data_IF_614612058055
#
_entry.id   IF_614612058055
#
_cell.length_a   1.000
_cell.length_b   1.000
_cell.length_c   1.000
_cell.angle_alpha   90.00
_cell.angle_beta   90.00
_cell.angle_gamma   90.00
#
_symmetry.space_group_name_H-M   'P 1'
#
loop_
_entity.id
_entity.type
_entity.pdbx_description
1 polymer ?
#
# COMPACT_ATOMS: atom_id res chain seq x y z
N UNK A 1 2.93 -12.72 -6.07
CA UNK A 1 3.79 -13.62 -4.77
C UNK A 1 3.94 -15.21 -4.55
N UNK A 2 2.73 -15.82 -5.38
CA UNK A 2 2.90 -16.79 -5.85
C UNK A 2 4.25 -17.68 -6.30
N UNK A 3 4.60 -17.02 -7.14
CA UNK A 3 6.11 -17.50 -7.80
C UNK A 3 7.34 -17.76 -6.85
N UNK A 4 7.30 -17.54 -5.81
CA UNK A 4 8.24 -17.82 -4.75
C UNK A 4 8.32 -19.49 -4.16
N UNK A 5 7.21 -19.55 -4.41
CA UNK A 5 6.87 -21.43 -3.17
C UNK A 5 7.61 -22.41 -4.22
N UNK A 6 7.67 -22.10 -5.50
CA UNK A 6 7.84 -23.73 -5.57
C UNK A 6 9.16 -24.18 -6.78
N UNK A 7 10.20 -23.06 -6.88
CA UNK A 7 11.55 -23.17 -7.18
C UNK A 7 12.27 -24.10 -5.95
N UNK A 8 11.93 -24.42 -4.44
CA UNK A 8 12.48 -25.07 -3.84
C UNK A 8 12.39 -26.78 -3.87
N UNK A 9 11.68 -27.53 -4.30
CA UNK A 9 10.44 -28.62 -4.24
C UNK A 9 11.09 -29.41 -5.42
N UNK A 10 11.95 -28.97 -6.57
CA UNK A 10 12.14 -30.35 -7.10
C UNK A 10 14.14 -30.00 -7.25
N UNK A 11 14.87 -30.41 -6.50
CA UNK A 11 16.13 -30.90 -6.54
C UNK A 11 16.88 -32.11 -5.50
N UNK A 12 15.95 -32.82 -5.40
CA UNK A 12 16.88 -34.40 -4.60
C UNK A 12 16.16 -35.53 -5.21
N UNK A 13 17.36 -35.39 -6.08
CA UNK A 13 17.86 -37.10 -7.22
C UNK A 13 19.23 -36.87 -6.80
N UNK A 14 19.37 -38.46 -6.03
CA UNK A 14 20.58 -38.71 -5.54
C UNK A 14 22.15 -38.47 -6.34
N UNK A 15 23.17 -38.45 -5.77
CA UNK A 15 24.48 -38.78 -6.07
C UNK A 15 24.87 -39.86 -4.90
N UNK A 16 24.73 -40.68 -4.45
CA UNK A 16 25.67 -41.50 -3.89
C UNK A 16 27.26 -41.42 -4.19
N UNK A 17 27.93 -41.21 -4.30
CA UNK A 17 29.37 -41.60 -4.71
C UNK A 17 30.00 -41.42 -3.94
N UNK A 18 30.48 -42.46 -2.82
CA UNK A 18 31.12 -42.14 -1.40
C UNK A 18 32.83 -42.21 -2.36
N UNK A 19 33.62 -40.76 -2.20
CA UNK A 19 34.80 -41.06 -2.66
C UNK A 19 35.29 -40.63 -1.31
N UNK A 20 36.08 -41.92 -0.58
CA UNK A 20 36.66 -41.57 0.25
C UNK A 20 38.12 -41.02 -0.02
N UNK A 21 38.44 -39.21 0.26
CA UNK A 21 39.47 -38.51 0.26
C UNK A 21 40.13 -38.71 1.42
N UNK A 22 40.93 -39.45 1.86
CA UNK A 22 41.94 -39.21 2.92
C UNK A 22 42.23 -38.29 2.97
N UNK A 23 41.97 -37.26 3.69
CA UNK A 23 42.53 -35.64 3.93
C UNK A 23 43.90 -35.67 4.75
N UNK A 24 44.82 -35.58 4.28
CA UNK A 24 46.14 -35.49 5.31
C UNK A 24 46.16 -34.53 6.55
N UNK A 25 46.70 -34.85 7.96
CA UNK A 25 46.27 -33.90 8.72
C UNK A 25 47.48 -32.50 8.78
N UNK A 26 46.45 -31.54 8.46
CA UNK A 26 46.81 -30.02 8.08
C UNK A 26 46.77 -29.68 10.03
N UNK A 27 47.40 -29.95 10.78
CA UNK A 27 47.52 -29.31 12.08
C UNK A 27 47.45 -27.43 12.33
N UNK A 28 48.40 -27.35 11.12
CA UNK A 28 49.14 -26.07 11.74
C UNK A 28 48.28 -25.17 11.49
N UNK A 29 47.30 -24.68 10.19
CA UNK A 29 46.68 -24.01 9.58
C UNK A 29 45.69 -23.27 10.25
N UNK A 30 45.28 -23.47 10.32
CA UNK A 30 43.50 -23.16 11.40
C UNK A 30 43.43 -22.39 12.44
N UNK A 31 44.76 -21.98 13.23
CA UNK A 31 44.75 -20.72 13.85
C UNK A 31 44.46 -19.16 13.84
N UNK A 32 45.53 -19.23 12.14
CA UNK A 32 45.30 -17.63 11.54
C UNK A 32 44.02 -17.56 10.91
N UNK A 33 42.93 -18.95 10.40
CA UNK A 33 42.24 -18.71 9.39
C UNK A 33 40.96 -18.62 10.41
N UNK A 34 40.90 -18.89 11.59
CA UNK A 34 39.77 -18.30 12.78
C UNK A 34 40.06 -16.86 13.13
N UNK A 35 41.41 -16.46 13.06
CA UNK A 35 41.52 -15.34 13.76
C UNK A 35 41.09 -14.11 12.59
N UNK A 36 41.12 -14.56 11.50
CA UNK A 36 40.70 -13.84 10.09
C UNK A 36 39.04 -13.58 10.00
N UNK A 37 38.86 -15.15 10.21
CA UNK A 37 37.21 -15.00 10.06
C UNK A 37 36.67 -14.45 10.94
N UNK A 38 37.09 -14.38 12.04
CA UNK A 38 36.80 -13.93 13.51
C UNK A 38 36.63 -12.21 13.27
N UNK A 39 37.72 -11.85 12.79
CA UNK A 39 37.70 -10.47 12.09
C UNK A 39 36.87 -9.69 11.28
N UNK A 40 36.72 -10.61 10.72
CA UNK A 40 36.13 -10.62 9.43
C UNK A 40 34.40 -10.25 9.58
N UNK A 41 34.28 -11.55 10.54
CA UNK A 41 32.93 -11.49 11.03
C UNK A 41 32.32 -10.19 11.95
N UNK A 42 33.31 -9.59 12.70
CA UNK A 42 33.35 -8.53 13.48
C UNK A 42 32.71 -7.23 12.74
N UNK A 43 34.27 -6.77 12.31
CA UNK A 43 34.09 -5.87 11.00
C UNK A 43 32.34 -6.14 10.19
N UNK A 44 32.24 -6.99 9.97
CA UNK A 44 30.48 -7.31 8.87
C UNK A 44 29.64 -6.42 10.13
N UNK A 45 29.50 -7.47 11.41
CA UNK A 45 28.67 -7.02 12.61
C UNK A 45 28.55 -5.63 12.92
N UNK A 46 29.67 -4.75 12.67
CA UNK A 46 30.00 -3.47 13.79
C UNK A 46 29.63 -2.47 12.03
N UNK A 47 29.66 -2.79 10.70
CA UNK A 47 29.76 -2.73 9.64
C UNK A 47 27.57 -2.35 9.65
N UNK A 48 26.76 -3.50 9.72
CA UNK A 48 25.93 -4.09 10.18
C UNK A 48 24.90 -3.30 11.38
N UNK A 49 25.84 -3.05 12.24
CA UNK A 49 25.14 -2.35 13.64
C UNK A 49 25.26 -0.59 12.96
N UNK A 50 26.36 0.05 12.40
CA UNK A 50 26.86 1.28 12.05
C UNK A 50 25.22 1.86 10.83
N UNK A 51 25.40 0.96 10.21
CA UNK A 51 24.22 0.90 8.99
C UNK A 51 23.10 1.03 9.54
N UNK A 52 22.20 -0.16 10.63
CA UNK A 52 21.11 0.22 11.23
C UNK A 52 21.11 1.27 12.17
N UNK A 53 22.28 2.08 12.91
CA UNK A 53 22.33 3.22 13.23
C UNK A 53 21.73 4.53 12.61
N UNK A 54 22.53 4.43 11.21
CA UNK A 54 22.05 5.31 10.62
C UNK A 54 20.97 5.72 9.55
N UNK A 55 20.18 3.94 9.74
CA UNK A 55 19.19 4.03 9.06
C UNK A 55 17.89 4.38 10.23
N UNK A 56 18.08 3.78 11.56
CA UNK A 56 17.21 4.93 12.70
C UNK A 56 17.21 6.23 12.63
N UNK A 57 18.60 7.38 12.38
CA UNK A 57 18.75 8.34 12.09
C UNK A 57 17.87 9.08 11.10
N UNK A 58 18.21 8.32 9.86
CA UNK A 58 17.03 8.61 8.77
C UNK A 58 15.68 8.37 8.91
N UNK A 59 15.32 7.57 9.66
CA UNK A 59 13.82 7.39 9.70
C UNK A 59 13.39 8.24 10.47
N UNK A 60 14.15 8.77 11.80
CA UNK A 60 14.09 9.60 12.71
C UNK A 60 13.67 11.05 12.29
N UNK A 61 14.50 11.45 11.38
CA UNK A 61 14.59 12.64 10.59
C UNK A 61 13.73 13.08 9.92
N UNK A 62 12.83 11.96 8.72
CA UNK A 62 11.74 11.96 8.12
C UNK A 62 12.20 12.16 6.64
N UNK A 63 13.02 12.36 6.84
CA UNK A 63 13.52 13.10 5.27
C UNK A 63 13.18 11.83 3.90
N UNK A 64 13.38 10.84 4.13
CA UNK A 64 12.66 9.61 3.84
C UNK A 64 11.28 9.50 3.40
N UNK A 65 10.70 10.00 4.75
CA UNK A 65 8.96 9.43 3.85
C UNK A 65 8.20 10.97 3.53
N UNK A 66 9.07 11.92 2.57
CA UNK A 66 8.64 13.33 2.20
C UNK A 66 8.77 12.66 0.89
N UNK A 67 9.53 11.89 0.41
CA UNK A 67 9.62 11.29 -0.67
C UNK A 67 9.03 10.20 -0.71
N UNK A 68 9.06 8.76 0.28
CA UNK A 68 8.33 7.87 0.17
C UNK A 68 6.64 7.61 0.31
N UNK A 69 6.36 8.93 1.11
CA UNK A 69 4.78 8.80 1.53
C UNK A 69 3.89 9.51 -0.08
N UNK A 70 4.30 9.34 -1.04
CA UNK A 70 3.77 10.14 -2.43
C UNK A 70 3.63 8.77 -2.86
N UNK A 71 4.53 7.24 -3.03
CA UNK A 71 4.40 6.42 -3.47
C UNK A 71 3.46 5.22 -3.71
N UNK A 72 2.81 5.46 -2.74
CA UNK A 72 1.79 3.80 -2.29
C UNK A 72 2.18 3.12 -1.78
N UNK A 73 3.07 2.82 -1.57
CA UNK A 73 3.92 1.40 -1.07
C UNK A 73 4.13 1.63 0.59
N UNK A 74 3.12 0.64 1.23
CA UNK A 74 3.51 0.78 2.94
C UNK A 74 3.75 -0.71 2.98
N UNK A 75 5.32 -1.05 4.00
CA UNK A 75 5.76 -1.90 4.38
C UNK A 75 6.04 -2.20 5.74
N UNK A 76 5.68 -1.44 6.48
CA UNK A 76 5.52 -1.89 8.13
C UNK A 76 4.94 -0.92 8.89
N UNK A 77 4.37 -1.13 10.06
CA UNK A 77 3.30 -0.58 11.05
C UNK A 77 4.45 0.65 11.48
N UNK A 78 5.78 0.22 11.81
CA UNK A 78 6.53 1.86 12.05
C UNK A 78 6.93 2.58 10.84
N UNK A 79 6.86 2.10 9.53
CA UNK A 79 6.86 3.10 8.77
C UNK A 79 5.63 3.55 8.02
N UNK A 80 4.38 2.86 8.57
CA UNK A 80 2.88 4.05 8.66
C UNK A 80 3.37 5.07 9.74
N UNK A 81 3.33 4.85 10.94
CA UNK A 81 3.49 5.85 12.08
C UNK A 81 3.96 7.32 11.34
N UNK A 82 5.58 6.30 11.07
CA UNK A 82 6.52 7.48 10.69
C UNK A 82 6.03 8.94 9.82
N UNK A 83 5.30 7.92 8.74
CA UNK A 83 4.64 8.66 7.66
C UNK A 83 3.78 9.88 8.12
N UNK A 84 2.68 9.00 9.06
CA UNK A 84 1.66 10.15 10.01
C UNK A 84 2.60 11.21 11.02
N UNK A 85 3.85 10.91 11.64
CA UNK A 85 4.12 11.84 12.70
C UNK A 85 4.92 12.64 11.67
N UNK A 86 5.18 12.38 10.54
CA UNK A 86 6.49 13.38 9.66
C UNK A 86 5.34 14.21 9.22
N UNK A 87 4.00 13.45 8.47
CA UNK A 87 2.65 15.21 8.29
C UNK A 87 3.06 15.92 9.51
N UNK A 88 2.69 15.42 10.68
CA UNK A 88 1.95 16.29 12.02
C UNK A 88 3.25 17.51 12.14
N UNK A 89 4.77 17.00 12.04
CA UNK A 89 5.63 18.05 12.23
C UNK A 89 5.71 19.21 11.25
N UNK A 90 4.84 18.91 10.45
CA UNK A 90 4.70 20.61 9.21
C UNK A 90 4.41 21.83 10.41
N UNK A 91 4.46 22.98 9.48
CA UNK A 91 4.24 24.15 10.06
C UNK A 91 2.47 24.11 10.24
N UNK A 92 2.03 23.40 9.31
CA UNK A 92 0.30 23.57 8.45
C UNK A 92 -0.42 22.61 9.47
N UNK A 93 -1.27 21.94 9.04
CA UNK A 93 -2.05 20.69 9.42
C UNK A 93 -2.25 19.72 7.95
N UNK A 94 -1.09 18.56 8.13
CA UNK A 94 -0.94 17.68 7.03
C UNK A 94 -2.32 17.10 6.48
N UNK A 95 -2.15 17.19 5.15
CA UNK A 95 -3.57 15.95 4.52
C UNK A 95 -2.97 14.86 4.51
N UNK A 96 -3.60 14.26 5.34
CA UNK A 96 -3.77 12.13 4.80
C UNK A 96 -4.42 11.78 4.24
N UNK A 97 -4.14 11.02 3.16
CA UNK A 97 -4.60 10.04 2.51
C UNK A 97 -4.73 8.86 2.39
N UNK A 98 -5.98 8.25 2.36
CA UNK A 98 -6.58 6.74 2.53
C UNK A 98 -7.10 6.50 1.29
N UNK A 99 -6.61 5.14 0.66
CA UNK A 99 -7.43 4.81 -0.34
C UNK A 99 -5.98 3.51 -0.81
N UNK A 100 -7.07 2.95 -1.59
CA UNK A 100 -5.59 1.64 -2.92
C UNK A 100 -5.12 2.70 -3.53
N UNK A 101 -4.63 1.38 -4.96
CA UNK A 101 -3.69 1.45 -6.04
C UNK A 101 -3.91 3.15 -6.26
N UNK A 102 -5.14 3.44 -6.73
CA UNK A 102 -5.82 4.41 -7.69
C UNK A 102 -5.26 5.59 -7.01
N UNK A 103 -4.65 5.91 -5.73
CA UNK A 103 -3.66 7.06 -5.12
C UNK A 103 -2.25 6.29 -5.56
N UNK A 104 -1.83 5.21 -5.96
CA UNK A 104 -0.65 5.30 -6.48
C UNK A 104 0.38 5.13 -7.76
N UNK A 105 1.21 4.85 -7.85
CA UNK A 105 2.05 5.21 -8.90
C UNK A 105 2.42 3.94 -10.09
N UNK A 106 1.68 2.88 -9.54
CA UNK A 106 1.65 1.78 -9.97
C UNK A 106 1.33 1.46 -11.53
N UNK A 107 -0.04 1.39 -11.78
CA UNK A 107 -0.26 1.24 -13.26
C UNK A 107 0.21 2.36 -13.72
N UNK A 108 0.67 3.53 -13.82
CA UNK A 108 0.91 4.30 -14.68
C UNK A 108 2.61 3.77 -14.82
N UNK A 109 3.33 3.04 -14.22
CA UNK A 109 4.85 2.87 -14.32
C UNK A 109 5.01 1.72 -14.89
N UNK A 110 3.67 0.98 -15.24
CA UNK A 110 3.61 -0.30 -15.94
C UNK A 110 3.38 -0.20 -17.23
N UNK A 111 2.58 1.06 -17.28
CA UNK A 111 2.03 1.39 -18.93
C UNK A 111 3.56 1.96 -19.23
N UNK A 112 4.64 2.76 -18.72
CA UNK A 112 5.68 3.49 -19.23
C UNK A 112 5.58 4.61 -19.13
N UNK A 113 4.45 5.34 -18.47
CA UNK A 113 3.82 6.92 -18.30
C UNK A 113 5.74 7.80 -17.86
N UNK A 114 6.15 8.78 -18.40
CA UNK A 114 7.01 9.45 -18.22
C UNK A 114 6.88 10.35 -16.87
N UNK A 115 7.22 10.19 -15.88
CA UNK A 115 7.34 10.97 -14.66
C UNK A 115 6.40 10.38 -14.00
N UNK A 116 5.50 9.21 -13.91
CA UNK A 116 4.25 8.35 -13.47
C UNK A 116 4.36 8.90 -12.10
N UNK A 117 5.78 8.68 -11.12
CA UNK A 117 5.83 9.35 -9.46
C UNK A 117 5.36 10.20 -9.23
N UNK A 118 6.03 11.19 -9.87
CA UNK A 118 5.46 12.80 -9.80
C UNK A 118 4.32 13.09 -10.42
N UNK A 119 3.68 12.38 -10.80
CA UNK A 119 2.00 12.25 -11.57
C UNK A 119 1.35 11.64 -10.95
N UNK A 120 1.39 11.24 -9.80
CA UNK A 120 -0.07 11.01 -9.23
C UNK A 120 -0.47 12.15 -8.77
N UNK A 121 -1.59 11.21 -8.07
CA UNK A 121 -2.88 12.46 -7.24
C UNK A 121 -2.21 12.65 -5.98
N UNK A 122 -1.39 12.35 -5.24
CA UNK A 122 -1.25 12.79 -3.95
C UNK A 122 0.56 14.05 -4.28
N UNK A 123 0.62 13.17 -5.53
CA UNK A 123 1.86 14.75 -5.58
C UNK A 123 1.76 15.70 -6.00
N UNK A 124 0.64 15.61 -7.38
CA UNK A 124 -0.15 16.87 -7.50
C UNK A 124 -0.90 17.44 -6.17
N UNK A 125 -1.13 16.77 -5.40
CA UNK A 125 -1.69 17.77 -4.61
C UNK A 125 -1.06 18.49 -3.44
N UNK A 126 0.17 17.77 -3.21
CA UNK A 126 1.25 17.93 -2.47
C UNK A 126 2.14 19.41 -3.18
N UNK A 127 2.30 19.33 -4.40
CA UNK A 127 2.47 20.61 -5.08
C UNK A 127 1.91 21.51 -5.11
N UNK A 128 0.24 21.59 -5.19
CA UNK A 128 -0.89 22.76 -4.38
C UNK A 128 -0.94 23.18 -2.98
N UNK A 129 -0.50 22.42 -2.33
CA UNK A 129 -0.06 22.71 -1.01
C UNK A 129 0.84 23.36 -0.33
N UNK A 130 2.07 22.78 -0.82
CA UNK A 130 3.06 23.21 -1.12
C UNK A 130 3.55 24.66 -0.43
N UNK A 131 2.29 25.64 -1.52
CA UNK A 131 2.67 26.91 -0.84
C UNK A 131 1.91 27.21 0.40
N UNK A 132 0.59 26.40 1.29
CA UNK A 132 0.32 26.54 2.21
C UNK A 132 1.48 25.99 3.43
N UNK A 133 2.34 25.81 3.21
CA UNK A 133 3.42 24.81 3.54
C UNK A 133 2.81 23.23 4.48
N UNK A 134 1.27 23.10 4.68
CA UNK A 134 0.64 21.75 4.47
C UNK A 134 1.75 20.34 3.65
N UNK A 135 1.73 19.72 4.01
CA UNK A 135 2.46 18.24 3.73
C UNK A 135 1.49 17.18 3.56
N UNK A 136 1.79 16.74 2.36
CA UNK A 136 0.39 15.89 1.88
C UNK A 136 1.25 14.31 2.30
N UNK A 137 0.90 13.51 2.67
CA UNK A 137 1.23 12.15 3.08
C UNK A 137 -0.03 10.99 2.82
N UNK A 138 0.72 9.89 1.38
CA UNK A 138 -0.01 9.23 1.25
C UNK A 138 0.15 7.94 2.29
N UNK A 139 -0.94 7.58 2.63
CA UNK A 139 -1.19 6.17 3.36
C UNK A 139 -1.84 5.02 2.77
N UNK A 140 -2.24 4.82 1.33
CA UNK A 140 -2.57 4.72 0.06
C UNK A 140 -1.26 3.00 -0.08
N UNK A 141 -1.96 2.02 -0.54
CA UNK A 141 -1.03 1.10 -1.50
C UNK A 141 -1.44 0.22 -2.37
N UNK A 142 -1.17 -0.49 -3.24
CA UNK A 142 -1.57 -1.27 -3.96
C UNK A 142 -2.08 -2.37 -3.21
N UNK A 143 -3.44 -2.47 -3.39
CA UNK A 143 -4.08 -3.61 -3.34
C UNK A 143 -4.77 -4.00 -1.50
N UNK A 144 -4.66 -2.70 -1.17
CA UNK A 144 -5.20 -2.28 0.17
C UNK A 144 -7.23 -3.08 0.22
N UNK A 145 -7.38 -3.22 0.76
CA UNK A 145 -8.63 -3.92 1.45
C UNK A 145 -8.70 -2.81 2.59
N UNK A 146 -10.83 -3.02 2.41
CA UNK A 146 -11.29 -2.47 3.78
C UNK A 146 -10.75 -2.65 5.09
N UNK A 147 -10.37 -4.05 5.71
CA UNK A 147 -9.73 -3.81 6.59
C UNK A 147 -8.68 -3.74 6.92
N UNK A 148 -7.79 -3.59 5.75
CA UNK A 148 -6.37 -2.97 5.94
C UNK A 148 -6.69 -1.30 6.34
N UNK A 149 -7.40 -0.41 5.82
CA UNK A 149 -8.51 0.53 6.31
C UNK A 149 -8.67 0.97 7.65
N UNK A 150 -8.78 -0.17 7.68
CA UNK A 150 -9.64 -0.40 9.33
C UNK A 150 -8.29 -0.12 10.78
N UNK A 151 -7.65 -0.68 10.09
CA UNK A 151 -6.21 -0.75 10.53
C UNK A 151 -5.61 0.30 10.74
N UNK A 152 -5.38 0.66 9.12
CA UNK A 152 -4.82 2.42 9.37
C UNK A 152 -5.81 2.64 9.70
N UNK A 153 -6.77 3.24 10.30
CA UNK A 153 -7.95 4.18 11.05
C UNK A 153 -7.52 4.38 12.38
N UNK A 154 -7.42 3.17 12.74
CA UNK A 154 -6.81 2.72 14.25
C UNK A 154 -5.24 3.44 14.47
N UNK A 155 -4.28 3.75 13.75
CA UNK A 155 -3.19 4.02 14.06
C UNK A 155 -3.18 5.52 13.66
N UNK A 156 -3.81 5.85 12.95
CA UNK A 156 -4.56 7.44 12.54
C UNK A 156 -4.42 8.07 13.96
N UNK A 157 -5.92 7.61 14.14
CA UNK A 157 -6.43 7.90 15.26
C UNK A 157 -5.67 8.28 16.99
N UNK A 158 -4.75 6.82 16.81
CA UNK A 158 -3.88 6.51 17.99
C UNK A 158 -2.99 7.76 17.89
N UNK A 159 -2.10 7.81 17.01
CA UNK A 159 -1.00 8.59 16.66
C UNK A 159 -1.80 10.44 16.33
N UNK A 160 -2.57 10.73 16.06
CA UNK A 160 -3.20 11.93 15.71
C UNK A 160 -4.03 12.38 17.10
N UNK A 161 -4.54 11.77 17.64
CA UNK A 161 -5.46 12.08 18.83
C UNK A 161 -3.74 12.50 20.43
N UNK A 162 -3.16 11.75 19.96
CA UNK A 162 -1.80 12.14 20.51
C UNK A 162 -0.70 13.32 20.51
N UNK A 163 -1.21 13.89 19.32
CA UNK A 163 -0.83 15.37 18.49
C UNK A 163 -1.79 16.56 18.63
N UNK A 164 -0.55 17.42 19.80
CA UNK A 164 -1.66 18.60 19.79
C UNK A 164 -2.29 19.38 18.29
N UNK A 165 -1.68 18.50 17.32
CA UNK A 165 -2.09 19.03 16.31
C UNK A 165 -3.20 18.70 14.72
N UNK A 166 -3.88 19.05 14.71
CA UNK A 166 -5.16 18.62 13.63
C UNK A 166 -4.94 18.04 12.49
N UNK A 167 -5.10 16.73 11.90
CA UNK A 167 -4.76 16.57 10.59
C UNK A 167 -5.59 16.86 9.64
N UNK A 168 -5.60 16.79 8.43
CA UNK A 168 -7.04 16.45 7.24
C UNK A 168 -6.75 15.25 6.99
N UNK A 169 -8.18 14.49 6.78
CA UNK A 169 -7.89 13.01 6.82
C UNK A 169 -9.12 12.84 5.38
N UNK A 170 -8.41 12.65 4.22
CA UNK A 170 -8.96 12.09 3.04
C UNK A 170 -9.01 10.51 2.78
N UNK A 171 -10.82 9.83 2.81
CA UNK A 171 -10.38 8.76 2.73
C UNK A 171 -10.99 8.79 0.89
N UNK A 172 -10.67 8.02 0.11
CA UNK A 172 -10.77 7.88 -1.57
C UNK A 172 -11.17 6.29 -1.35
N UNK A 173 -12.67 5.89 -1.53
CA UNK A 173 -12.90 4.56 -1.95
C UNK A 173 -13.58 4.42 -3.23
N UNK A 174 -12.91 3.58 -4.15
CA UNK A 174 -13.64 2.69 -5.28
C UNK A 174 -14.08 1.91 -5.37
N UNK A 175 -14.71 1.39 -6.69
CA UNK A 175 -15.86 0.82 -6.76
C UNK A 175 -15.46 -1.39 -6.39
N UNK A 176 -14.22 -1.46 -6.32
CA UNK A 176 -13.82 -2.33 -5.64
C UNK A 176 -13.92 -2.75 -4.38
N UNK A 177 -13.50 -1.84 -3.57
CA UNK A 177 -13.71 -2.00 -1.93
C UNK A 177 -14.94 -2.25 -1.21
N UNK A 178 -16.58 -2.42 -2.47
CA UNK A 178 -17.31 -2.92 -1.81
C UNK A 178 -17.82 -3.70 -2.90
N UNK A 179 -17.55 -4.44 -3.51
CA UNK A 179 -17.54 -5.72 -4.34
C UNK A 179 -17.64 -7.05 -3.72
N UNK A 180 -18.61 -7.91 -3.91
CA UNK A 180 -18.88 -8.90 -3.06
C UNK A 180 -17.76 -9.48 -3.22
N UNK A 181 -17.22 -10.05 -4.41
CA UNK A 181 -15.64 -10.63 -4.21
C UNK A 181 -14.49 -10.37 -3.14
N UNK A 182 -14.58 -9.07 -3.02
CA UNK A 182 -13.96 -8.78 -1.72
C UNK A 182 -14.45 -9.58 -0.20
N UNK A 183 -15.99 -9.53 -0.34
CA UNK A 183 -16.62 -10.01 0.63
C UNK A 183 -15.83 -10.94 1.47
N UNK A 184 -15.28 -12.38 0.47
CA UNK A 184 -14.64 -13.35 1.50
C UNK A 184 -13.15 -12.93 1.61
N UNK A 185 -12.65 -12.39 0.69
CA UNK A 185 -11.10 -11.65 1.28
C UNK A 185 -11.12 -9.98 1.89
N UNK A 186 -12.06 -8.93 1.65
CA UNK A 186 -12.09 -7.86 2.20
C UNK A 186 -12.41 -7.90 3.94
N UNK A 187 -12.62 -8.45 4.45
CA UNK A 187 -12.95 -9.22 5.49
C UNK A 187 -11.63 -9.24 6.73
N UNK A 188 -10.29 -9.17 5.97
CA UNK A 188 -9.09 -9.74 6.02
C UNK A 188 -8.52 -8.39 6.61
N UNK A 189 -7.46 -8.50 6.74
CA UNK A 189 -6.49 -7.20 6.74
C UNK A 189 -5.27 -8.18 5.96
N UNK A 190 -5.45 -7.51 4.86
CA UNK A 190 -4.48 -8.19 4.37
C UNK A 190 -2.68 -8.14 3.96
N UNK A 191 -2.12 -7.57 5.17
CA UNK A 191 -0.92 -7.12 5.32
C UNK A 191 -1.22 -7.54 7.00
N UNK A 192 -0.14 -8.77 7.30
CA UNK A 192 0.27 -8.68 8.23
C UNK A 192 0.77 -8.16 9.63
N UNK A 193 1.32 -6.76 8.91
CA UNK A 193 2.11 -6.04 9.57
C UNK A 193 1.14 -4.98 10.09
N UNK A 194 -0.61 -5.17 9.86
CA UNK A 194 -1.55 -4.16 10.28
C UNK A 194 -2.33 -4.75 11.48
N UNK A 195 -2.05 -6.17 11.68
CA UNK A 195 -3.00 -6.70 12.68
C UNK A 195 -2.52 -6.46 14.05
N UNK A 196 -1.71 -6.20 14.33
CA UNK A 196 -1.16 -5.72 15.65
C UNK A 196 -2.23 -4.15 16.40
N UNK A 197 -2.29 -3.62 14.87
CA UNK A 197 -3.07 -2.15 15.18
C UNK A 197 -4.49 -2.51 15.33
N UNK A 198 -5.18 -3.29 15.19
CA UNK A 198 -6.04 -3.94 15.32
C UNK A 198 -6.50 -3.79 16.69
N UNK A 199 -8.18 -3.34 17.42
CA UNK A 199 -8.63 -3.35 18.37
C UNK A 199 -9.11 -5.11 18.56
N UNK A 200 -9.35 -5.85 19.24
CA UNK A 200 -9.53 -7.15 20.17
C UNK A 200 -10.87 -7.30 19.34
N UNK A 201 -11.78 -6.66 19.47
CA UNK A 201 -13.16 -7.00 19.28
C UNK A 201 -13.14 -6.75 17.56
N UNK A 202 -12.57 -6.17 16.95
CA UNK A 202 -12.34 -6.47 15.37
C UNK A 202 -11.25 -7.69 14.92
N UNK A 203 -10.44 -8.28 15.72
CA UNK A 203 -9.71 -8.68 15.55
C UNK A 203 -10.71 -10.32 14.91
N UNK A 204 -11.57 -10.21 16.07
CA UNK A 204 -12.38 -12.16 15.39
C UNK A 204 -13.10 -11.62 14.34
N UNK A 205 -13.43 -10.69 13.90
CA UNK A 205 -14.20 -10.61 12.31
C UNK A 205 -13.17 -10.84 11.44
N UNK A 206 -12.07 -9.77 11.31
CA UNK A 206 -10.93 -9.44 10.21
C UNK A 206 -9.94 -10.19 10.53
N UNK A 207 -9.75 -11.37 10.92
CA UNK A 207 -8.39 -12.17 11.26
C UNK A 207 -9.24 -13.82 11.59
N UNK A 208 -10.34 -14.49 10.69
CA UNK A 208 -10.30 -15.86 10.24
C UNK A 208 -9.23 -16.82 11.20
N UNK A 209 -9.29 -17.65 11.95
CA UNK A 209 -8.79 -18.80 12.65
C UNK A 209 -7.75 -19.55 11.42
N UNK A 210 -8.03 -19.78 9.95
CA UNK A 210 -7.78 -20.56 9.50
C UNK A 210 -6.85 -19.93 8.69
N UNK A 211 -6.68 -18.28 8.75
CA UNK A 211 -6.04 -17.75 7.74
C UNK A 211 -4.59 -17.26 8.59
N UNK A 212 -4.32 -17.59 9.61
CA UNK A 212 -2.90 -17.62 10.55
C UNK A 212 -2.46 -18.84 10.49
N UNK A 213 -2.96 -19.89 9.93
CA UNK A 213 -2.18 -21.45 9.95
C UNK A 213 -1.17 -21.84 8.16
N UNK A 214 -1.68 -20.57 7.13
CA UNK A 214 -1.56 -20.98 5.78
C UNK A 214 -0.60 -20.10 4.80
N UNK A 215 -0.18 -18.69 6.05
CA UNK A 215 0.85 -18.09 5.38
C UNK A 215 1.99 -18.60 5.70
N UNK A 216 2.97 -18.24 4.34
CA UNK A 216 3.99 -18.38 4.23
C UNK A 216 4.92 -18.12 5.42
N UNK A 217 5.57 -18.74 6.24
CA UNK A 217 6.70 -18.17 7.18
C UNK A 217 8.03 -16.81 6.48
N UNK A 218 7.73 -17.01 5.17
CA UNK A 218 8.89 -15.82 4.87
C UNK A 218 7.67 -14.90 4.92
N UNK A 219 6.46 -14.39 4.82
CA UNK A 219 6.00 -13.33 5.34
C UNK A 219 5.74 -12.94 6.60
N UNK A 220 5.46 -14.04 7.70
CA UNK A 220 5.91 -13.52 8.95
C UNK A 220 7.33 -12.90 9.62
N UNK A 221 8.74 -13.37 9.12
CA UNK A 221 10.03 -13.03 8.73
C UNK A 221 10.48 -11.45 7.98
N UNK A 222 9.35 -11.72 7.34
CA UNK A 222 9.72 -9.99 6.64
C UNK A 222 9.03 -9.35 6.86
N UNK A 223 7.67 -9.23 7.67
CA UNK A 223 7.15 -8.40 8.79
C UNK A 223 7.88 -8.05 10.20
N UNK A 224 8.19 -9.28 10.83
CA UNK A 224 9.09 -9.14 11.36
C UNK A 224 10.41 -8.18 11.23
N UNK A 225 11.14 -8.73 10.65
CA UNK A 225 12.80 -8.11 9.93
C UNK A 225 12.20 -6.42 9.57
N UNK A 226 11.30 -6.21 9.40
CA UNK A 226 10.61 -4.87 9.23
C UNK A 226 10.23 -3.89 9.82
N UNK A 227 9.30 -4.60 10.96
CA UNK A 227 8.99 -4.22 12.41
C UNK A 227 10.70 -4.03 13.41
N UNK A 228 11.63 -4.70 13.05
CA UNK A 228 12.50 -4.93 14.03
C UNK A 228 13.81 -3.93 13.45
N UNK A 229 14.13 -4.30 12.22
CA UNK A 229 15.08 -3.38 11.58
C UNK A 229 15.07 -2.05 10.79
N UNK A 230 15.42 -0.70 10.98
CA UNK A 230 15.49 0.45 10.28
C UNK A 230 16.40 0.37 8.90
N UNK A 231 17.38 -1.00 9.39
CA UNK A 231 18.00 -0.78 7.77
C UNK A 231 17.43 -1.94 6.80
N UNK A 232 16.32 -2.85 7.68
CA UNK A 232 15.89 -3.44 6.44
C UNK A 232 14.62 -2.83 5.48
N UNK A 233 13.90 -1.66 6.85
CA UNK A 233 12.91 -0.52 6.26
C UNK A 233 13.63 0.63 5.49
N UNK A 234 14.87 0.83 5.55
CA UNK A 234 15.55 2.03 5.03
C UNK A 234 15.59 1.21 3.47
N UNK A 235 16.21 0.16 3.53
CA UNK A 235 16.54 -0.83 2.25
C UNK A 235 15.36 -0.93 1.36
N UNK A 236 14.10 -1.47 1.80
CA UNK A 236 12.79 -1.07 0.81
C UNK A 236 12.28 -0.07 0.32
N UNK A 237 12.41 1.13 1.12
CA UNK A 237 12.17 2.33 1.06
C UNK A 237 13.20 2.89 -0.25
N UNK A 238 14.26 2.82 -0.01
CA UNK A 238 15.13 2.68 -1.52
C UNK A 238 15.11 2.21 -2.44
N UNK A 239 14.94 0.68 -2.09
CA UNK A 239 14.62 -0.11 -3.57
C UNK A 239 12.92 0.79 -3.98
N UNK A 240 12.41 0.96 -3.14
CA UNK A 240 11.03 1.35 -4.01
C UNK A 240 10.92 2.86 -4.88
N UNK A 241 11.96 3.48 -4.29
CA UNK A 241 12.53 4.91 -4.83
C UNK A 241 13.10 4.82 -6.53
N UNK A 242 13.87 3.63 -6.03
CA UNK A 242 14.82 3.30 -7.30
C UNK A 242 13.64 2.53 -8.29
N UNK A 243 12.91 1.57 -7.75
CA UNK A 243 12.22 0.74 -8.83
C UNK A 243 11.23 1.39 -9.94
N UNK A 244 10.29 2.33 -9.07
CA UNK A 244 9.69 3.11 -9.81
C UNK A 244 9.83 4.15 -10.47
N UNK A 245 10.98 4.55 -10.66
CA UNK A 245 11.39 5.31 -11.61
C UNK A 245 11.88 4.79 -12.79
N UNK A 246 12.10 3.24 -12.98
CA UNK A 246 12.98 2.33 -13.83
C UNK A 246 12.05 2.41 -15.03
N UNK A 247 12.08 2.16 -16.02
CA UNK A 247 10.75 1.70 -17.70
C UNK A 247 10.74 0.59 -17.13
N UNK A 248 9.41 0.36 -17.42
CA UNK A 248 8.82 -0.91 -17.01
C UNK A 248 9.39 -1.92 -18.19
N UNK A 249 9.09 -1.82 -19.02
CA UNK A 249 10.74 -2.79 -20.02
C UNK A 249 11.74 -3.18 -19.43
N UNK A 250 12.45 -2.38 -19.27
CA UNK A 250 14.01 -2.43 -18.12
C UNK A 250 13.56 -3.09 -17.46
N UNK A 251 12.63 -3.41 -16.32
CA UNK A 251 12.30 -3.75 -15.40
C UNK A 251 11.97 -5.53 -15.51
N UNK A 252 11.46 -5.63 -16.76
CA UNK A 252 10.71 -6.81 -17.37
C UNK A 252 12.15 -7.70 -17.66
N UNK A 253 12.66 -6.90 -18.41
CA UNK A 253 14.36 -7.27 -19.12
C UNK A 253 14.93 -8.02 -17.73
N UNK A 254 14.84 -7.37 -16.71
CA UNK A 254 15.88 -7.90 -16.02
C UNK A 254 15.23 -9.00 -15.04
N UNK A 255 14.31 -8.96 -14.62
CA UNK A 255 13.16 -10.19 -14.29
C UNK A 255 13.26 -11.26 -15.35
N UNK A 256 12.90 -10.89 -16.36
CA UNK A 256 13.34 -12.11 -17.55
C UNK A 256 14.60 -12.42 -17.51
N UNK A 257 15.89 -11.70 -17.46
CA UNK A 257 16.96 -12.11 -17.37
C UNK A 257 17.21 -13.36 -16.18
N UNK A 258 16.82 -12.68 -15.10
CA UNK A 258 17.13 -13.74 -13.52
C UNK A 258 15.96 -14.77 -13.65
N UNK A 259 15.09 -14.88 -14.08
CA UNK A 259 13.97 -15.76 -13.55
C UNK A 259 12.72 -16.41 -14.68
N UNK A 260 13.48 -16.01 -15.95
CA UNK A 260 13.02 -16.22 -17.49
C UNK A 260 11.76 -15.82 -17.38
N UNK A 261 11.04 -15.69 -19.19
CA UNK A 261 9.80 -14.91 -19.32
C UNK A 261 8.74 -15.84 -18.44
N UNK A 262 7.77 -14.96 -17.56
CA UNK A 262 6.32 -15.78 -17.52
C UNK A 262 5.95 -16.39 -18.67
N UNK A 263 4.98 -17.15 -18.48
CA UNK A 263 4.16 -17.52 -19.74
C UNK A 263 2.66 -16.72 -19.08
N UNK A 264 2.51 -15.15 -19.74
CA UNK A 264 1.68 -14.82 -19.66
C UNK A 264 0.50 -15.43 -20.99
N UNK A 265 -0.37 -15.49 -20.53
CA UNK A 265 -1.46 -16.32 -21.56
C UNK A 265 -2.46 -15.23 -21.81
N UNK A 266 -3.02 -15.04 -22.67
CA UNK A 266 -4.40 -14.40 -23.25
C UNK A 266 -5.59 -14.63 -22.48
N UNK A 267 -5.43 -16.09 -21.66
CA UNK A 267 -6.73 -15.97 -20.63
C UNK A 267 -6.35 -15.42 -19.60
N UNK A 268 -5.52 -15.02 -19.01
CA UNK A 268 -5.37 -14.58 -17.74
C UNK A 268 -5.84 -13.30 -17.86
N UNK A 269 -5.36 -12.33 -19.11
CA UNK A 269 -5.80 -11.24 -19.31
C UNK A 269 -7.39 -11.15 -19.09
N UNK A 270 -7.77 -11.84 -19.90
CA UNK A 270 -9.51 -12.33 -20.29
C UNK A 270 -10.17 -12.20 -19.01
N UNK A 271 -9.67 -13.09 -18.20
CA UNK A 271 -10.04 -13.78 -17.15
C UNK A 271 -10.69 -12.20 -16.06
N UNK A 272 -9.34 -11.53 -15.77
CA UNK A 272 -9.24 -10.09 -15.16
C UNK A 272 -10.17 -9.31 -15.62
N UNK A 273 -10.36 -9.08 -17.38
CA UNK A 273 -11.05 -8.40 -17.63
C UNK A 273 -12.51 -8.41 -16.93
N UNK A 274 -13.11 -9.25 -17.73
CA UNK A 274 -14.21 -10.38 -16.57
C UNK A 274 -14.21 -9.40 -15.45
N UNK A 275 -13.88 -10.38 -14.71
CA UNK A 275 -13.63 -9.71 -13.54
C UNK A 275 -13.59 -8.65 -12.83
N UNK A 276 -13.17 -7.72 -13.67
CA UNK A 276 -13.25 -6.29 -13.65
C UNK A 276 -14.47 -5.87 -13.98
N UNK A 277 -15.04 -6.44 -15.25
CA UNK A 277 -16.06 -5.79 -15.38
C UNK A 277 -17.58 -6.13 -14.56
N UNK A 278 -17.44 -7.27 -13.42
CA UNK A 278 -18.27 -7.79 -12.69
C UNK A 278 -18.32 -6.84 -11.47
N UNK A 279 -17.55 -5.99 -10.83
CA UNK A 279 -17.08 -4.65 -10.16
C UNK A 279 -18.31 -3.99 -10.21
N UNK A 280 -18.55 -3.63 -11.80
CA UNK A 280 -19.34 -2.85 -12.09
C UNK A 280 -21.19 -3.43 -12.40
N UNK A 281 -20.94 -4.22 -12.22
CA UNK A 281 -22.41 -5.14 -12.54
C UNK A 281 -23.29 -5.36 -11.34
N UNK A 282 -22.73 -5.23 -10.19
CA UNK A 282 -23.16 -5.28 -8.72
C UNK A 282 -23.69 -4.29 -7.84
N UNK A 283 -24.89 -4.84 -7.86
CA UNK A 283 -25.44 -3.64 -6.52
C UNK A 283 -24.61 -4.30 -5.44
N UNK A 284 -24.23 -2.87 -4.71
CA UNK A 284 -23.34 -2.99 -3.18
C UNK A 284 -24.66 -3.34 -2.28
N UNK A 285 -24.26 -4.19 -1.17
CA UNK A 285 -25.22 -4.61 -0.17
C UNK A 285 -24.73 -3.63 1.22
N UNK A 286 -26.17 -3.64 1.55
CA UNK A 286 -25.59 -2.84 2.99
C UNK A 286 -24.94 -3.93 4.15
N UNK A 287 -25.70 -4.86 4.49
CA UNK A 287 -24.95 -5.97 5.07
C UNK A 287 -23.71 -6.49 4.71
N UNK A 288 -23.48 -6.38 3.34
CA UNK A 288 -21.80 -6.54 2.66
C UNK A 288 -20.64 -6.33 4.17
N UNK A 289 -19.82 -7.37 4.23
CA UNK A 289 -18.71 -7.54 4.67
C UNK A 289 -17.75 -6.23 4.83
N UNK A 290 -17.46 -5.36 3.78
CA UNK A 290 -17.08 -4.33 3.70
C UNK A 290 -17.53 -2.91 3.76
N UNK A 291 -19.45 -3.52 4.03
CA UNK A 291 -19.79 -2.21 4.02
C UNK A 291 -19.57 -2.26 5.67
N UNK A 292 -19.76 -2.97 6.27
CA UNK A 292 -19.94 -2.94 7.79
C UNK A 292 -18.25 -2.23 8.18
N UNK A 293 -17.18 -2.74 7.51
CA UNK A 293 -15.81 -2.15 7.89
C UNK A 293 -16.21 -0.85 7.34
N UNK A 294 -16.53 -0.38 6.46
CA UNK A 294 -16.32 0.58 6.67
C UNK A 294 -17.26 1.94 7.41
N UNK A 295 -18.17 1.17 7.88
CA UNK A 295 -18.75 1.57 8.96
C UNK A 295 -18.01 1.88 10.52
N UNK A 296 -17.39 0.93 10.68
CA UNK A 296 -16.64 0.86 11.93
C UNK A 296 -14.93 1.84 11.58
N UNK A 297 -15.02 2.03 10.51
CA UNK A 297 -13.84 2.83 9.91
C UNK A 297 -14.10 4.04 9.90
N UNK A 298 -14.70 4.61 10.17
CA UNK A 298 -15.29 6.25 9.23
C UNK A 298 -15.10 6.63 10.61
N UNK A 299 -16.08 6.23 11.77
CA UNK A 299 -16.09 7.05 13.32
C UNK A 299 -14.37 6.91 13.98
N UNK A 300 -13.39 6.21 13.32
CA UNK A 300 -11.72 6.18 13.86
C UNK A 300 -11.56 7.27 13.02
N UNK A 301 -11.93 7.15 11.57
CA UNK A 301 -11.20 8.04 11.36
C UNK A 301 -11.97 9.86 11.39
N UNK A 302 -12.78 9.83 11.63
CA UNK A 302 -13.63 11.03 12.44
C UNK A 302 -13.22 11.93 13.44
N UNK A 303 -12.92 10.83 14.65
CA UNK A 303 -11.85 11.32 15.90
C UNK A 303 -10.43 11.93 15.59
N UNK A 304 -9.94 11.00 14.18
CA UNK A 304 -8.69 11.74 13.93
C UNK A 304 -9.18 13.11 13.27
N UNK A 305 -9.85 13.07 12.63
CA UNK A 305 -10.40 14.53 12.03
C UNK A 305 -11.59 14.92 11.47
N UNK A 306 -12.65 15.69 12.58
CA UNK A 306 -14.01 16.04 12.64
C UNK A 306 -14.52 16.10 11.12
N UNK A 307 -13.58 17.00 10.33
CA UNK A 307 -13.69 17.13 8.97
C UNK A 307 -13.56 15.95 7.81
N UNK A 308 -13.28 14.84 8.15
CA UNK A 308 -12.89 13.72 7.27
C UNK A 308 -14.05 13.98 6.15
N UNK A 309 -13.10 13.83 5.16
CA UNK A 309 -13.55 13.81 3.67
C UNK A 309 -13.10 12.59 2.48
N UNK A 310 -14.65 12.38 2.59
CA UNK A 310 -15.00 10.72 1.89
C UNK A 310 -15.18 10.92 0.38
N UNK A 311 -14.25 10.32 -0.60
CA UNK A 311 -14.66 10.73 -1.78
C UNK A 311 -14.82 9.29 -2.65
N UNK A 312 -15.91 9.43 -3.25
CA UNK A 312 -15.91 8.06 -4.23
C UNK A 312 -15.26 8.55 -5.34
N UNK A 313 -14.06 7.45 -5.63
CA UNK A 313 -13.03 7.83 -6.83
C UNK A 313 -13.85 7.96 -8.11
N UNK A 314 -13.27 8.97 -8.85
CA UNK A 314 -13.68 8.76 -10.87
C UNK A 314 -13.57 7.54 -10.92
N UNK A 315 -14.37 7.21 -11.98
CA UNK A 315 -14.68 5.54 -12.66
C UNK A 315 -14.88 6.02 -14.18
N UNK A 316 -13.95 5.08 -14.73
CA UNK A 316 -13.91 5.02 -16.55
C UNK A 316 -14.91 4.90 -16.58
N UNK A 317 -15.90 5.75 -17.43
CA UNK A 317 -17.32 5.98 -17.99
C UNK A 317 -17.89 4.49 -19.13
N UNK A 318 -16.36 4.17 -19.88
CA UNK A 318 -16.97 2.92 -20.69
C UNK A 318 -16.73 1.51 -19.62
N UNK A 319 -16.38 1.50 -18.47
CA UNK A 319 -16.36 0.53 -17.45
C UNK A 319 -18.04 0.79 -16.82
N UNK A 320 -18.33 2.05 -16.34
CA UNK A 320 -19.55 2.28 -15.76
C UNK A 320 -20.61 1.93 -16.93
N UNK A 321 -20.54 1.92 -17.75
CA UNK A 321 -21.77 2.01 -18.91
C UNK A 321 -21.94 0.40 -18.37
N UNK A 322 -21.18 -0.13 -18.36
CA UNK A 322 -21.65 -2.06 -17.99
C UNK A 322 -22.91 -2.27 -17.13
N UNK A 323 -23.03 -1.47 -16.19
CA UNK A 323 -23.47 -1.88 -15.13
C UNK A 323 -25.20 -0.91 -14.76
N UNK A 324 -24.68 0.37 -15.80
CA UNK A 324 -25.58 1.61 -16.01
C UNK A 324 -25.56 2.34 -15.11
N UNK A 325 -26.15 3.48 -15.16
CA UNK A 325 -26.20 4.37 -14.55
C UNK A 325 -27.16 4.64 -13.37
N UNK A 326 -28.18 3.15 -12.98
CA UNK A 326 -29.10 3.20 -11.94
C UNK A 326 -28.26 2.75 -10.83
N UNK A 327 -27.66 1.63 -11.41
CA UNK A 327 -26.16 0.94 -10.26
C UNK A 327 -25.74 1.81 -10.04
N UNK A 328 -25.02 2.50 -10.91
CA UNK A 328 -23.82 3.15 -10.02
C UNK A 328 -24.34 4.27 -9.12
N UNK A 329 -25.58 4.72 -9.52
CA UNK A 329 -26.57 5.56 -8.71
C UNK A 329 -26.74 5.12 -7.11
N UNK A 330 -27.12 4.33 -7.08
CA UNK A 330 -27.49 2.94 -6.19
C UNK A 330 -26.70 2.95 -5.09
N UNK A 331 -25.13 2.51 -5.85
CA UNK A 331 -23.78 2.14 -4.61
C UNK A 331 -23.46 3.54 -4.60
N UNK A 332 -23.50 4.54 -5.18
CA UNK A 332 -22.78 6.05 -4.52
C UNK A 332 -23.85 6.36 -3.48
N UNK A 333 -25.72 6.19 -3.36
CA UNK A 333 -26.36 6.33 -2.64
C UNK A 333 -25.87 5.60 -1.11
N UNK A 334 -25.34 4.15 -1.15
CA UNK A 334 -24.97 3.44 -0.44
C UNK A 334 -23.89 4.03 0.37
N UNK A 335 -22.88 4.30 -0.77
CA UNK A 335 -21.75 5.37 0.15
C UNK A 335 -22.29 6.28 0.97
N UNK A 336 -22.87 6.95 0.62
CA UNK A 336 -23.17 8.38 0.90
C UNK A 336 -23.80 7.89 2.26
N UNK A 337 -25.02 7.28 2.01
CA UNK A 337 -25.58 6.98 3.22
C UNK A 337 -24.85 6.02 4.54
N UNK A 338 -23.67 5.32 4.44
CA UNK A 338 -22.80 5.04 5.48
C UNK A 338 -21.76 6.24 5.84
N UNK A 339 -21.44 6.56 5.35
CA UNK A 339 -20.64 8.24 5.61
C UNK A 339 -21.86 9.24 6.27
N UNK A 340 -22.83 9.35 5.52
CA UNK A 340 -23.95 10.40 6.00
C UNK A 340 -24.29 10.33 7.46
N UNK A 341 -24.43 9.00 8.10
CA UNK A 341 -25.09 8.92 9.67
C UNK A 341 -24.05 9.64 10.29
N UNK A 342 -24.05 10.96 10.02
CA UNK A 342 -23.17 12.52 11.16
C UNK A 342 -22.71 13.77 10.51
N UNK A 343 -22.81 13.84 9.60
CA UNK A 343 -22.68 15.42 8.92
C UNK A 343 -22.62 15.80 7.63
N UNK A 344 -23.22 16.71 7.22
CA UNK A 344 -23.44 16.93 5.75
C UNK A 344 -21.90 17.54 5.23
N UNK A 345 -21.30 17.65 4.09
CA UNK A 345 -19.67 17.75 3.13
C UNK A 345 -19.18 16.33 3.52
N UNK A 346 -19.11 15.68 4.71
CA UNK A 346 -18.42 14.66 4.18
C UNK A 346 -17.98 13.34 2.91
N UNK A 347 -18.88 13.92 2.15
CA UNK A 347 -19.11 12.67 1.23
C UNK A 347 -19.33 13.49 -0.30
N UNK A 348 -18.17 13.41 -0.99
CA UNK A 348 -18.12 13.70 -2.38
C UNK A 348 -18.43 12.47 -3.37
N UNK A 349 -18.78 12.40 -4.38
CA UNK A 349 -19.24 11.27 -5.47
C UNK A 349 -18.05 12.36 -6.76
N UNK A 350 -17.28 11.70 -7.06
CA UNK A 350 -16.55 12.20 -8.22
C UNK A 350 -16.97 10.90 -9.44
N UNK A 351 -17.60 10.11 -8.57
CA UNK A 351 -17.46 8.54 -9.96
C UNK A 351 -17.99 8.77 -11.29
N UNK A 352 -18.78 9.76 -11.68
CA UNK A 352 -19.06 10.33 -13.34
C UNK A 352 -18.83 11.95 -13.25
N UNK A 353 -17.51 12.11 -12.62
CA UNK A 353 -17.11 13.69 -12.97
C UNK A 353 -15.77 13.67 -14.14
N UNK A 354 -15.56 12.77 -14.88
CA UNK A 354 -14.96 12.73 -15.77
C UNK A 354 -14.51 11.70 -16.61
N UNK A 355 -14.16 12.37 -17.99
CA UNK A 355 -13.92 11.40 -19.21
C UNK A 355 -13.18 10.19 -19.26
N UNK A 356 -13.67 9.27 -20.56
CA UNK A 356 -12.80 8.05 -20.74
C UNK A 356 -11.09 8.25 -20.79
N UNK A 357 -11.01 9.65 -21.54
CA UNK A 357 -9.25 10.51 -21.90
C UNK A 357 -8.87 10.55 -20.60
N UNK A 358 -9.30 10.38 -19.74
CA UNK A 358 -8.67 10.66 -18.66
C UNK A 358 -7.87 9.36 -17.63
N UNK A 359 -8.39 8.37 -17.91
CA UNK A 359 -8.14 7.16 -17.53
C UNK A 359 -7.11 6.26 -17.91
N UNK A 360 -5.80 5.38 -18.02
CA UNK A 360 -5.35 4.26 -18.55
C UNK A 360 -6.24 2.97 -17.94
N UNK A 361 -7.04 3.23 -17.14
CA UNK A 361 -7.48 1.59 -17.35
C UNK A 361 -9.18 1.54 -16.57
N UNK A 362 -9.80 0.83 -15.61
CA UNK A 362 -10.87 0.93 -15.72
C UNK A 362 -11.32 1.94 -14.27
N UNK A 363 -10.08 2.13 -13.18
CA UNK A 363 -10.00 2.95 -12.31
C UNK A 363 -8.93 4.14 -12.15
N UNK A 364 -7.38 3.62 -13.15
CA UNK A 364 -5.96 4.29 -12.79
C UNK A 364 -6.31 5.30 -13.51
N UNK A 365 -5.57 6.53 -13.17
CA UNK A 365 -5.86 8.01 -13.91
C UNK A 365 -4.64 8.12 -14.65
N UNK A 366 -4.92 8.99 -15.82
CA UNK A 366 -4.25 9.47 -16.46
C UNK A 366 -3.10 10.44 -15.40
N UNK A 367 -1.66 10.88 -15.97
CA UNK A 367 -1.48 12.32 -15.12
C UNK A 367 -1.87 13.27 -15.30
N UNK A 368 -2.71 13.68 -16.03
CA UNK A 368 -3.63 14.61 -16.65
C UNK A 368 -5.19 14.79 -14.84
N UNK A 369 -5.36 13.37 -15.85
CA UNK A 369 -6.48 12.84 -14.44
C UNK A 369 -6.06 12.73 -13.19
N UNK A 370 -5.35 12.54 -12.66
CA UNK A 370 -4.59 12.57 -11.22
C UNK A 370 -4.56 13.90 -10.80
N UNK A 371 -4.07 14.92 -11.86
CA UNK A 371 -3.98 16.52 -11.54
C UNK A 371 -5.14 16.87 -11.78
N UNK A 372 -6.65 17.08 -11.89
CA UNK A 372 -7.69 17.30 -12.03
C UNK A 372 -8.43 16.58 -10.60
N UNK A 373 -8.18 15.39 -10.64
CA UNK A 373 -8.35 14.75 -9.00
C UNK A 373 -7.84 15.32 -8.01
N UNK A 374 -6.48 15.83 -7.86
CA UNK A 374 -5.96 16.80 -6.49
C UNK A 374 -6.77 18.42 -6.79
N UNK A 375 -6.72 18.62 -7.89
CA UNK A 375 -7.17 20.10 -7.87
C UNK A 375 -9.26 19.96 -7.53
N UNK A 376 -9.75 18.68 -7.55
CA UNK A 376 -11.07 19.22 -7.11
C UNK A 376 -11.03 19.15 -5.64
N UNK A 377 -9.98 17.77 -5.26
CA UNK A 377 -9.83 17.55 -3.73
C UNK A 377 -9.58 18.52 -2.96
N UNK A 378 -8.76 19.71 -3.47
CA UNK A 378 -7.91 20.71 -3.11
C UNK A 378 -8.89 21.81 -2.63
N UNK A 379 -9.47 21.61 -3.50
CA UNK A 379 -11.00 22.78 -3.62
C UNK A 379 -11.88 22.90 -2.48
N UNK A 380 -12.32 21.09 -2.47
CA UNK A 380 -13.07 21.00 -1.38
C UNK A 380 -12.16 20.78 0.07
N UNK A 381 -11.22 20.67 0.02
CA UNK A 381 -9.71 20.81 1.64
C UNK A 381 -10.08 22.71 1.96
N UNK A 382 -10.10 23.06 0.69
CA UNK A 382 -10.12 25.05 0.91
C UNK A 382 -11.58 25.30 1.15
N UNK A 383 -12.23 24.55 0.69
CA UNK A 383 -14.23 25.38 0.97
C UNK A 383 -14.51 24.91 2.78
N UNK A 384 -14.11 24.13 3.72
CA UNK A 384 -14.30 24.34 4.53
C UNK A 384 -13.35 24.82 5.65
N UNK A 385 -12.38 25.51 4.84
CA UNK A 385 -11.53 26.36 5.84
C UNK A 385 -11.73 27.57 6.10
#
# INVERSE_FOLDING_TARGET
MRLFGEVLASGSKCYRGVVAVSTPAMAGENVLDRRVAAAAALTFLLLLAFAELVSRGLSSTGVLYGRISLSGVLTSLPELEGRVRWGLRGQSPPVLLLGDSVLGASAMCERGQPGARRSTMPAALAGRRAPMRSRVVSLAADGLVPGDLEAISYVLEKTVSRSARPARVVLVVNVRMLASELDREGQRVSRDFLLPALPPASCAELVPSAALEGEAVGTRLYGGAASASALFRVSQQLRTLWYYPTPADARQRLVEAVFGKPPVGDVEEAALRMRVEGFYQELWREDAPAARTLRRLIPALRHADPRLLVVFSPQNPSFMAKGGPELAAANANLLRTIVGQGASGSFVDLSAAFGEELFLDHCHMTPEGNLRLAEEIDRRLGSHA
#
